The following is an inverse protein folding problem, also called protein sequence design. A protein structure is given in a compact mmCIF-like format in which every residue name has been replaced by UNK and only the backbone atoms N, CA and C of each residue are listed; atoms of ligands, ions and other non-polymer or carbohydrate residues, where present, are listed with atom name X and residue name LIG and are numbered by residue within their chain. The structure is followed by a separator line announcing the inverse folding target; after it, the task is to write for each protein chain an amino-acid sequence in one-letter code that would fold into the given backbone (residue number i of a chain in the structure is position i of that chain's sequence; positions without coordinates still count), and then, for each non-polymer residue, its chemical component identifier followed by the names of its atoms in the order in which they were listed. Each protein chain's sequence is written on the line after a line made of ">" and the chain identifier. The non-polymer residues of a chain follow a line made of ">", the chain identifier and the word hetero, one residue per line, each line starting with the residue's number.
data_IF_446816016843
#
_entry.id   IF_446816016843
#
_cell.length_a   1.000
_cell.length_b   1.000
_cell.length_c   1.000
_cell.angle_alpha   90.00
_cell.angle_beta   90.00
_cell.angle_gamma   90.00
#
_symmetry.space_group_name_H-M   'P 1'
#
loop_
_entity.id
_entity.type
_entity.pdbx_description
1 polymer ?
#
# COMPACT_ATOMS: atom_id res chain seq x y z
N UNK A 1 -5.11 14.96 0.66
CA UNK A 1 -3.38 14.82 0.95
C UNK A 1 -2.74 14.96 -0.02
N UNK A 2 -2.49 14.29 -1.30
CA UNK A 2 -1.47 14.76 -2.57
C UNK A 2 -1.83 15.96 -3.26
N UNK A 3 -2.64 16.25 -3.63
CA UNK A 3 -2.77 17.54 -4.24
C UNK A 3 -2.53 18.51 -3.08
N UNK A 4 -2.72 19.09 -2.17
CA UNK A 4 -2.53 20.21 -1.09
C UNK A 4 -0.77 19.99 -0.80
N UNK A 5 0.34 18.65 -0.94
CA UNK A 5 1.27 18.61 -0.65
C UNK A 5 2.03 18.98 -2.35
N UNK A 6 1.41 18.51 -3.20
CA UNK A 6 1.80 19.31 -4.78
C UNK A 6 2.09 21.19 -4.56
N UNK A 7 0.71 21.34 -4.00
CA UNK A 7 0.50 23.02 -3.85
C UNK A 7 1.63 23.38 -2.63
N UNK A 8 2.47 22.77 -2.55
CA UNK A 8 3.81 23.19 -1.26
C UNK A 8 3.53 23.20 0.24
N UNK A 9 1.94 22.63 0.29
CA UNK A 9 1.36 22.57 1.43
C UNK A 9 1.80 22.01 2.45
N UNK A 10 2.22 21.87 3.87
CA UNK A 10 1.71 20.77 4.55
C UNK A 10 0.64 19.98 5.09
N UNK A 11 0.56 18.73 4.89
CA UNK A 11 -0.15 17.75 4.77
C UNK A 11 -0.17 16.71 6.50
N UNK A 12 -1.07 16.21 6.86
CA UNK A 12 -0.83 15.30 7.98
C UNK A 12 -1.58 14.24 7.46
N UNK A 13 -0.56 13.28 7.59
CA UNK A 13 -0.98 11.61 7.38
C UNK A 13 -1.49 10.73 8.39
N UNK A 14 -2.86 10.35 8.65
CA UNK A 14 -3.45 9.65 9.75
C UNK A 14 -2.66 8.20 9.76
N UNK A 15 -1.98 7.56 10.82
CA UNK A 15 -1.24 6.56 11.34
C UNK A 15 -2.33 5.62 11.52
N UNK A 16 -1.84 4.29 10.76
CA UNK A 16 -2.64 2.89 11.17
C UNK A 16 -1.77 1.80 12.02
N UNK A 17 -2.27 1.23 12.75
CA UNK A 17 -1.40 0.01 13.54
C UNK A 17 -2.25 -1.19 12.93
N UNK A 18 -1.94 -1.62 12.17
CA UNK A 18 -2.00 -3.09 11.69
C UNK A 18 -1.61 -4.09 12.66
N UNK A 19 -1.54 -3.89 13.87
CA UNK A 19 -1.99 -4.83 15.37
C UNK A 19 -3.23 -4.72 15.57
N UNK A 20 -3.43 -3.56 16.06
CA UNK A 20 -5.19 -2.98 16.44
C UNK A 20 -6.13 -3.24 14.97
N UNK A 21 -5.56 -3.60 13.83
CA UNK A 21 -6.03 -2.85 12.34
C UNK A 21 -7.28 -1.77 12.89
N UNK A 22 -6.79 -0.85 13.31
CA UNK A 22 -7.33 0.39 13.00
C UNK A 22 -6.45 1.46 13.00
N UNK A 23 -7.13 2.87 12.69
CA UNK A 23 -6.28 3.95 12.37
C UNK A 23 -6.00 4.54 14.03
N UNK A 24 -5.20 4.73 14.29
CA UNK A 24 -5.06 5.46 15.65
C UNK A 24 -5.02 6.74 15.85
N UNK A 25 -4.77 7.74 16.77
CA UNK A 25 -5.27 8.77 16.72
C UNK A 25 -4.02 9.95 16.39
N UNK A 26 -2.50 9.33 16.80
CA UNK A 26 -1.49 10.18 16.14
C UNK A 26 -1.79 10.30 14.51
N UNK A 27 -1.12 11.25 14.28
CA UNK A 27 -0.60 11.92 12.31
C UNK A 27 0.88 12.12 12.77
N UNK A 28 1.11 11.67 11.06
CA UNK A 28 2.73 12.19 10.58
C UNK A 28 2.65 13.34 10.16
N UNK A 29 3.10 14.56 10.04
CA UNK A 29 2.87 15.95 9.23
C UNK A 29 4.16 15.43 8.12
N UNK A 30 4.07 15.94 6.96
CA UNK A 30 4.78 15.68 5.72
C UNK A 30 5.53 17.59 5.22
N UNK A 31 6.01 17.76 5.80
CA UNK A 31 6.04 19.28 4.81
C UNK A 31 6.98 18.82 3.49
N UNK A 32 6.53 19.67 2.55
CA UNK A 32 6.47 19.63 0.81
C UNK A 32 7.75 20.41 0.73
N UNK A 33 7.60 21.41 1.10
CA UNK A 33 9.23 22.67 1.02
C UNK A 33 10.42 21.62 1.65
N UNK A 34 10.33 20.55 1.77
CA UNK A 34 11.55 19.61 2.53
C UNK A 34 11.84 18.43 1.69
N UNK A 35 10.88 17.95 0.60
CA UNK A 35 10.80 16.83 -0.29
C UNK A 35 10.87 16.79 -1.73
N UNK A 36 11.93 17.03 -1.97
CA UNK A 36 12.33 16.65 -3.76
C UNK A 36 11.31 15.14 -4.10
N UNK A 37 11.77 14.57 -3.59
CA UNK A 37 10.88 13.14 -4.27
C UNK A 37 9.78 12.27 -3.22
N UNK A 38 8.52 11.99 -3.38
CA UNK A 38 7.23 11.45 -2.56
C UNK A 38 7.31 10.30 -3.05
N UNK A 39 7.81 9.15 -2.53
CA UNK A 39 6.66 7.87 -2.64
C UNK A 39 5.52 7.87 -2.54
N UNK A 40 4.64 7.40 -2.96
CA UNK A 40 3.16 6.75 -2.73
C UNK A 40 3.28 5.20 -2.69
N UNK A 41 2.95 4.65 -1.57
CA UNK A 41 3.45 3.02 -1.52
C UNK A 41 1.41 2.72 -1.04
N UNK A 42 0.91 1.56 -1.54
CA UNK A 42 -0.26 1.23 -1.38
C UNK A 42 -0.99 -0.34 -2.05
N UNK A 43 -1.26 -0.87 -1.99
CA UNK A 43 -2.72 -1.72 -3.05
C UNK A 43 -3.40 -1.33 -3.93
N UNK A 44 -3.60 0.10 -3.96
CA UNK A 44 -4.98 0.55 -4.56
C UNK A 44 -3.97 1.99 -5.43
N UNK A 45 -3.25 2.44 -4.97
CA UNK A 45 -1.87 3.74 -5.64
C UNK A 45 -2.44 3.53 -7.79
N UNK A 46 -2.74 2.66 -7.87
CA UNK A 46 -2.75 3.36 -9.37
C UNK A 46 -3.84 2.52 -9.89
N UNK A 47 -4.92 2.22 -9.19
CA UNK A 47 -6.35 1.54 -9.27
C UNK A 47 -6.91 3.20 -9.43
N UNK A 48 -6.97 3.88 -8.27
CA UNK A 48 -7.82 5.32 -8.32
C UNK A 48 -7.15 6.34 -9.28
N UNK A 49 -8.22 6.58 -10.37
CA UNK A 49 -7.75 7.86 -11.27
C UNK A 49 -7.13 9.15 -10.42
N UNK A 50 -8.49 9.38 -9.54
CA UNK A 50 -7.58 10.39 -8.67
C UNK A 50 -6.15 10.62 -8.06
N UNK A 51 -5.77 9.57 -7.73
CA UNK A 51 -3.97 9.79 -7.07
C UNK A 51 -3.09 9.51 -8.71
N UNK A 52 -3.75 8.63 -9.40
CA UNK A 52 -2.72 8.40 -10.08
C UNK A 52 -2.49 9.35 -11.33
N UNK A 53 -3.73 10.54 -11.94
CA UNK A 53 -3.10 11.56 -12.09
C UNK A 53 -2.12 12.28 -11.62
N UNK A 54 -1.61 12.63 -10.53
CA UNK A 54 -1.32 13.25 -10.24
C UNK A 54 0.38 12.54 -9.87
N UNK A 55 0.72 11.26 -10.06
CA UNK A 55 1.82 10.69 -10.05
C UNK A 55 2.64 10.81 -11.44
N UNK A 56 4.26 11.29 -11.83
CA UNK A 56 5.08 11.40 -12.23
C UNK A 56 5.54 10.42 -12.75
N UNK A 57 5.45 9.51 -11.83
CA UNK A 57 6.13 7.89 -12.57
C UNK A 57 5.21 6.68 -11.40
N UNK A 58 4.78 5.76 -12.51
CA UNK A 58 4.39 4.65 -11.81
C UNK A 58 4.70 3.35 -12.02
N UNK A 59 5.16 2.39 -10.67
CA UNK A 59 5.57 1.20 -10.52
C UNK A 59 4.92 0.50 -10.05
N UNK A 60 4.63 -0.47 -10.84
CA UNK A 60 3.83 -1.98 -10.07
C UNK A 60 5.24 -2.97 -9.77
N UNK A 61 5.09 -3.63 -8.95
CA UNK A 61 5.96 -4.46 -8.10
C UNK A 61 4.59 -6.00 -8.25
N UNK A 62 5.68 -6.96 -9.71
CA UNK A 62 4.86 -8.23 -10.04
C UNK A 62 5.17 -9.56 -9.47
N UNK A 63 5.41 -9.69 -8.24
CA UNK A 63 5.92 -10.60 -7.27
C UNK A 63 5.02 -12.14 -7.60
N UNK A 64 5.54 -12.79 -7.63
CA UNK A 64 4.79 -14.26 -7.16
C UNK A 64 4.20 -14.70 -6.13
N UNK A 65 3.06 -15.11 -6.47
CA UNK A 65 1.88 -14.81 -4.85
C UNK A 65 2.44 -15.82 -3.97
N UNK A 66 3.12 -16.95 -4.40
CA UNK A 66 3.56 -17.95 -3.40
C UNK A 66 4.41 -17.25 -2.58
N UNK A 67 5.71 -16.61 -2.98
CA UNK A 67 6.47 -15.54 -2.32
C UNK A 67 5.83 -14.68 -1.76
N UNK A 68 5.23 -13.83 -1.86
CA UNK A 68 4.22 -12.58 -1.59
C UNK A 68 3.46 -13.67 -0.04
N UNK A 69 3.34 -15.09 0.04
CA UNK A 69 2.35 -15.56 0.77
C UNK A 69 3.81 -15.84 2.00
N UNK A 70 4.33 -16.44 1.59
CA UNK A 70 5.85 -16.86 2.43
C UNK A 70 6.10 -15.45 3.07
N UNK A 71 6.45 -14.56 2.80
CA UNK A 71 7.16 -13.30 3.31
C UNK A 71 5.72 -12.65 3.98
N UNK A 72 4.50 -12.86 3.55
CA UNK A 72 3.24 -12.28 4.47
C UNK A 72 3.24 -13.45 6.20
N UNK A 73 3.37 -14.94 5.90
CA UNK A 73 3.46 -15.84 7.20
C UNK A 73 4.65 -14.93 7.64
N UNK A 74 5.70 -15.29 7.52
CA UNK A 74 6.92 -14.69 8.33
C UNK A 74 6.75 -13.48 8.75
N UNK A 75 6.10 -12.42 8.40
CA UNK A 75 6.09 -10.93 8.99
C UNK A 75 4.74 -11.17 10.04
N UNK A 76 3.49 -11.84 9.49
CA UNK A 76 2.43 -11.50 10.55
C UNK A 76 2.63 -12.75 11.87
N UNK A 77 3.36 -13.47 11.48
CA UNK A 77 3.92 -14.27 13.13
C UNK A 77 4.81 -13.30 13.45
N UNK A 78 6.04 -12.54 13.29
CA UNK A 78 6.84 -12.14 14.43
C UNK A 78 6.23 -10.60 14.33
N UNK A 79 5.71 -9.59 13.98
CA UNK A 79 5.13 -8.60 13.73
C UNK A 79 3.77 -8.27 14.54
N UNK A 80 2.81 -9.63 14.49
CA UNK A 80 1.39 -9.43 14.48
C UNK A 80 1.12 -10.77 15.42
N UNK A 81 1.29 -11.39 16.25
CA UNK A 81 0.94 -12.56 16.84
C UNK A 81 0.26 -13.45 16.05
N UNK A 82 -0.01 -13.34 14.86
CA UNK A 82 -0.50 -14.24 14.19
C UNK A 82 -0.21 -15.46 14.07
N UNK A 83 -0.77 -16.56 13.70
CA UNK A 83 -0.69 -18.12 13.46
C UNK A 83 -0.66 -17.96 11.93
N UNK A 84 0.00 -18.99 11.20
CA UNK A 84 0.54 -19.76 10.25
C UNK A 84 -0.87 -19.64 9.61
N UNK A 85 -2.12 -20.80 9.69
CA UNK A 85 -3.04 -21.23 9.53
C UNK A 85 -4.27 -19.74 9.40
N UNK A 86 -4.02 -18.92 10.43
CA UNK A 86 -4.93 -17.59 10.46
C UNK A 86 -4.33 -16.79 9.20
N UNK A 87 -3.63 -16.67 9.09
CA UNK A 87 -2.68 -15.86 7.31
C UNK A 87 -3.20 -16.76 6.30
N UNK A 88 -3.05 -17.98 5.96
CA UNK A 88 -3.03 -18.82 5.19
C UNK A 88 -4.89 -18.61 4.45
N UNK A 89 -5.50 -18.79 5.65
CA UNK A 89 -6.85 -18.53 5.42
C UNK A 89 -7.50 -17.00 5.34
N UNK A 90 -6.95 -16.11 5.73
CA UNK A 90 -7.31 -15.00 4.93
C UNK A 90 -6.70 -14.85 3.81
N UNK A 91 -5.37 -15.24 3.39
CA UNK A 91 -5.08 -15.30 2.37
C UNK A 91 -5.77 -15.83 1.05
N UNK A 92 -6.17 -17.13 1.30
CA UNK A 92 -6.94 -17.76 0.30
C UNK A 92 -8.30 -16.63 0.29
N UNK A 93 -9.12 -16.31 1.58
CA UNK A 93 -10.94 -16.20 1.69
C UNK A 93 -10.75 -14.76 0.81
N UNK A 94 -9.66 -14.01 0.98
CA UNK A 94 -9.84 -12.57 0.70
C UNK A 94 -8.62 -11.93 0.47
N UNK A 95 -7.36 -11.73 0.39
CA UNK A 95 -6.11 -11.31 -0.20
C UNK A 95 -6.11 -11.93 -1.65
N UNK A 96 -5.83 -12.97 -2.00
CA UNK A 96 -5.88 -13.61 -3.61
C UNK A 96 -6.80 -12.82 -4.14
N UNK A 97 -8.50 -13.33 -3.78
CA UNK A 97 -8.91 -12.98 -4.77
C UNK A 97 -9.20 -11.29 -4.66
N UNK A 98 -8.74 -10.57 -3.86
CA UNK A 98 -9.40 -8.76 -3.94
C UNK A 98 -7.75 -8.26 -4.89
N UNK A 99 -6.75 -9.25 -4.94
CA UNK A 99 -5.40 -8.64 -5.22
C UNK A 99 -6.11 -9.30 -7.08
N UNK A 100 -6.36 -10.46 -7.28
CA UNK A 100 -6.94 -10.46 -8.47
C UNK A 100 -7.60 -9.77 -9.05
N UNK A 101 -8.91 -9.40 -8.16
CA UNK A 101 -10.04 -8.26 -8.88
C UNK A 101 -9.75 -7.00 -9.54
N UNK A 102 -8.92 -6.90 -8.16
CA UNK A 102 -8.80 -5.11 -8.28
C UNK A 102 -6.57 -4.55 -8.07
N UNK A 103 -5.78 -5.81 -7.62
CA UNK A 103 -5.47 -4.94 -7.87
C UNK A 103 -4.04 -5.27 -9.09
N UNK A 104 -3.81 -6.88 -9.59
CA UNK A 104 -2.87 -7.25 -10.81
C UNK A 104 -3.63 -6.55 -11.77
N UNK A 105 -5.09 -5.95 -12.82
CA UNK A 105 -5.37 -5.23 -13.42
C UNK A 105 -5.01 -3.87 -13.10
N UNK A 106 -4.56 -3.10 -12.43
CA UNK A 106 -4.23 -1.66 -12.22
C UNK A 106 -2.53 -1.85 -12.62
N UNK A 107 -1.87 -3.17 -12.37
CA UNK A 107 -0.49 -2.97 -13.24
C UNK A 107 -0.44 -3.03 -14.83
N UNK A 108 -1.87 -2.94 -15.66
CA UNK A 108 -1.69 -2.32 -16.64
C UNK A 108 -1.56 -1.00 -17.42
N UNK A 109 -1.57 -0.09 -15.89
CA UNK A 109 -1.72 1.33 -15.86
C UNK A 109 -0.44 1.95 -14.87
N UNK A 110 0.64 0.95 -14.81
CA UNK A 110 2.43 1.34 -14.74
C UNK A 110 2.93 1.86 -15.82
N UNK A 111 4.07 2.53 -15.40
CA UNK A 111 5.12 3.09 -16.59
C UNK A 111 6.12 1.98 -16.79
N UNK A 112 6.66 1.25 -15.08
CA UNK A 112 7.28 0.50 -15.17
C UNK A 112 6.90 -0.93 -14.39
N UNK A 113 6.96 -1.78 -14.65
CA UNK A 113 7.10 -3.35 -13.83
C UNK A 113 8.38 -3.99 -13.54
N UNK A 114 8.55 -4.38 -12.06
CA UNK A 114 9.12 -5.16 -11.97
C UNK A 114 9.18 -6.48 -11.10
#
# INVERSE_FOLDING_TARGET
>A
HLSRFRDGQEVEIPEYSHALNARVPSVRSIVASRCDVLFVDGLYVLRHDLVRSQLDLKIFIDVNTDACLARRISRDKRERCRTEESVAAQWESTVLPGFEAFIRPSRLRADIIV
#
